data_IF_734996017060
#
_entry.id   IF_734996017060
#
_cell.length_a   1.000
_cell.length_b   1.000
_cell.length_c   1.000
_cell.angle_alpha   90.00
_cell.angle_beta   90.00
_cell.angle_gamma   90.00
#
_symmetry.space_group_name_H-M   'P 1'
#
loop_
_entity.id
_entity.type
_entity.pdbx_description
1 polymer ?
#
# COMPACT_ATOMS: atom_id res chain seq x y z
N UNK A 1 -24.03 7.98 2.35
CA UNK A 1 -24.50 8.56 3.77
C UNK A 1 -25.00 9.68 3.42
N UNK A 2 -26.07 9.55 4.11
CA UNK A 2 -27.58 10.64 4.03
C UNK A 2 -27.05 12.03 4.71
N UNK A 3 -26.07 12.17 5.38
CA UNK A 3 -25.54 13.11 6.48
C UNK A 3 -24.63 13.94 5.74
N UNK A 4 -23.90 13.65 4.38
CA UNK A 4 -22.65 13.97 3.89
C UNK A 4 -21.33 13.83 4.68
N UNK A 5 -21.20 12.93 5.18
CA UNK A 5 -20.12 11.65 5.96
C UNK A 5 -19.75 11.11 4.25
N UNK A 6 -18.33 10.97 4.30
CA UNK A 6 -17.54 10.08 3.61
C UNK A 6 -16.84 9.20 3.99
N UNK A 7 -17.51 7.54 3.95
CA UNK A 7 -16.06 6.73 4.44
C UNK A 7 -15.19 5.80 3.40
N UNK A 8 -13.96 5.98 3.31
CA UNK A 8 -13.30 5.30 2.91
C UNK A 8 -12.13 4.86 3.55
N UNK A 9 -11.36 3.56 2.36
CA UNK A 9 -10.14 3.03 3.34
C UNK A 9 -9.51 2.93 2.01
N UNK A 10 -7.84 2.67 2.94
CA UNK A 10 -6.87 2.46 2.00
C UNK A 10 -6.21 1.24 2.54
N UNK A 11 -6.15 0.30 1.44
CA UNK A 11 -5.51 -0.90 2.17
C UNK A 11 -3.86 -0.65 1.65
N UNK A 12 -3.03 -0.48 2.14
CA UNK A 12 -1.47 -0.74 2.19
C UNK A 12 -1.03 -2.39 2.11
N UNK A 13 0.25 -2.33 0.79
CA UNK A 13 0.62 -3.27 0.67
C UNK A 13 1.54 -3.13 1.34
N UNK A 14 3.05 -4.06 1.12
CA UNK A 14 3.85 -4.27 1.99
C UNK A 14 5.13 -2.81 1.97
N UNK A 15 5.62 -2.37 2.79
CA UNK A 15 6.36 -1.02 2.91
C UNK A 15 7.56 -1.16 3.86
N UNK A 16 8.16 -0.94 3.12
CA UNK A 16 10.07 -0.76 4.23
C UNK A 16 9.90 0.18 5.09
N UNK A 17 10.24 -0.02 6.65
CA UNK A 17 10.60 1.15 7.52
C UNK A 17 11.43 0.15 8.39
N UNK A 18 11.96 1.56 8.80
CA UNK A 18 13.27 1.19 10.47
C UNK A 18 12.14 -0.14 10.88
N UNK A 19 11.11 -0.07 11.60
CA UNK A 19 10.74 -0.99 12.49
C UNK A 19 11.10 -2.89 11.86
N UNK A 20 10.67 -2.80 10.68
CA UNK A 20 10.40 -3.86 10.39
C UNK A 20 11.92 -4.76 9.23
N UNK A 21 13.12 -3.67 9.10
CA UNK A 21 13.99 -3.90 8.32
C UNK A 21 15.17 -4.92 9.23
N UNK A 22 14.82 -5.68 10.14
CA UNK A 22 15.40 -6.51 10.54
C UNK A 22 14.56 -8.27 10.14
N UNK A 23 13.36 -8.12 9.76
CA UNK A 23 12.51 -9.17 8.74
C UNK A 23 12.71 -9.44 7.22
N UNK A 24 13.38 -7.85 7.12
CA UNK A 24 13.42 -7.84 5.69
C UNK A 24 14.33 -8.28 4.96
N UNK A 25 15.85 -7.46 5.80
CA UNK A 25 16.95 -8.25 5.10
C UNK A 25 17.75 -8.35 5.86
N UNK A 26 19.02 -9.07 5.40
CA UNK A 26 19.89 -9.67 6.44
C UNK A 26 21.15 -8.72 6.77
N UNK A 27 22.00 -8.99 8.29
CA UNK A 27 23.07 -8.16 8.35
C UNK A 27 23.83 -7.08 7.39
N UNK A 28 24.24 -7.87 6.27
CA UNK A 28 24.86 -7.94 5.21
C UNK A 28 24.21 -7.16 3.86
N UNK A 29 23.03 -7.07 4.71
CA UNK A 29 22.16 -6.18 3.13
C UNK A 29 21.69 -6.96 2.23
N UNK A 30 21.66 -8.16 2.34
CA UNK A 30 21.10 -9.13 1.53
C UNK A 30 19.12 -9.41 1.26
N UNK A 31 18.67 -9.76 0.93
CA UNK A 31 17.08 -9.96 0.97
C UNK A 31 16.55 -11.35 1.86
N UNK A 32 15.91 -11.31 2.83
CA UNK A 32 15.45 -12.40 3.17
C UNK A 32 14.80 -13.13 2.30
N UNK A 33 14.33 -14.84 3.08
CA UNK A 33 13.43 -15.54 2.10
C UNK A 33 12.33 -14.99 2.10
N UNK A 34 12.09 -14.45 3.18
CA UNK A 34 10.22 -14.04 3.55
C UNK A 34 10.18 -12.33 2.58
N UNK A 35 11.53 -11.50 2.12
CA UNK A 35 11.63 -10.82 0.97
C UNK A 35 11.18 -10.93 -0.18
N UNK A 36 11.94 -11.86 -0.43
CA UNK A 36 11.81 -12.87 -2.10
C UNK A 36 9.98 -13.14 -2.24
N UNK A 37 9.79 -13.56 -1.49
CA UNK A 37 8.72 -13.81 -1.62
C UNK A 37 7.81 -12.89 -1.90
N UNK A 38 7.92 -11.86 -1.17
CA UNK A 38 6.82 -10.80 -0.98
C UNK A 38 7.38 -10.02 -2.19
N UNK A 39 8.13 -9.72 -2.91
CA UNK A 39 8.62 -9.09 -4.10
C UNK A 39 8.45 -9.64 -4.89
N UNK A 40 8.02 -11.45 -4.77
CA UNK A 40 8.14 -12.27 -6.21
C UNK A 40 6.59 -12.22 -6.30
N UNK A 41 5.43 -11.76 -5.44
CA UNK A 41 4.50 -11.93 -5.02
C UNK A 41 3.79 -10.05 -5.70
N UNK A 42 4.46 -9.25 -5.40
CA UNK A 42 4.26 -7.70 -6.08
C UNK A 42 4.86 -7.49 -7.58
N UNK A 43 3.90 -7.43 -8.59
CA UNK A 43 3.93 -7.01 -9.89
C UNK A 43 4.73 -5.62 -10.24
N UNK A 44 4.70 -4.79 -9.04
CA UNK A 44 6.10 -3.79 -9.38
C UNK A 44 7.21 -3.95 -8.94
N UNK A 45 7.11 -5.08 -8.04
CA UNK A 45 8.95 -5.59 -7.75
C UNK A 45 9.61 -5.12 -6.42
N UNK A 46 8.71 -4.18 -5.98
CA UNK A 46 9.45 -3.27 -4.93
C UNK A 46 8.68 -3.18 -3.83
N UNK A 47 9.16 -2.81 -1.96
CA UNK A 47 8.21 -2.49 -1.46
C UNK A 47 8.13 -0.76 -1.38
N UNK A 48 6.68 -0.35 -1.32
CA UNK A 48 6.16 1.00 -1.13
C UNK A 48 7.41 1.92 -0.18
N UNK A 49 7.30 3.38 -0.14
CA UNK A 49 7.79 3.90 0.61
C UNK A 49 6.20 4.75 1.13
N UNK A 50 6.86 5.19 2.77
CA UNK A 50 5.33 5.80 3.46
C UNK A 50 5.01 6.93 2.83
N UNK A 51 5.34 7.88 1.51
CA UNK A 51 4.86 8.86 1.23
C UNK A 51 3.89 8.16 -0.21
N UNK A 52 4.63 7.00 -0.60
CA UNK A 52 3.54 6.82 -1.57
C UNK A 52 2.14 6.50 -1.34
N UNK A 53 1.60 6.20 -0.16
CA UNK A 53 0.52 6.40 0.43
C UNK A 53 0.01 7.61 0.80
N UNK A 54 0.80 8.95 0.80
CA UNK A 54 0.15 10.23 0.75
C UNK A 54 -0.75 10.93 -0.40
N UNK A 55 -0.75 10.35 -1.23
CA UNK A 55 -1.14 10.68 -2.68
C UNK A 55 -2.61 10.27 -2.82
N UNK A 56 -3.07 8.81 -2.28
CA UNK A 56 -4.50 8.32 -1.89
C UNK A 56 -4.67 9.27 -0.68
N UNK A 57 -4.10 9.27 0.03
CA UNK A 57 -4.91 9.65 0.85
C UNK A 57 -5.14 11.19 0.88
N UNK A 58 -4.66 11.72 0.15
CA UNK A 58 -4.85 13.56 0.33
C UNK A 58 -6.09 13.49 -0.86
N UNK A 59 -6.09 12.70 -2.10
CA UNK A 59 -7.25 12.54 -2.68
C UNK A 59 -8.58 12.60 -2.15
N UNK A 60 -8.83 11.37 -1.11
CA UNK A 60 -9.64 10.82 -0.12
C UNK A 60 -10.16 12.04 0.71
N UNK A 61 -9.13 12.71 1.26
CA UNK A 61 -9.19 13.59 2.45
C UNK A 61 -9.91 15.13 1.54
N UNK A 62 -9.62 15.35 0.58
CA UNK A 62 -10.27 16.64 -0.66
C UNK A 62 -11.69 16.19 -1.05
N UNK A 63 -12.52 17.09 -0.14
CA UNK A 63 -13.92 17.37 -0.79
C UNK A 63 -14.03 17.69 -1.55
N UNK A 64 -13.36 18.10 -2.56
CA UNK A 64 -13.94 18.72 -3.79
C UNK A 64 -13.24 17.89 -4.48
N UNK A 65 -12.10 17.56 -4.68
CA UNK A 65 -11.77 16.13 -5.64
C UNK A 65 -12.36 14.37 -5.26
N UNK A 66 -12.69 14.55 -4.40
CA UNK A 66 -13.42 12.90 -3.74
C UNK A 66 -14.78 13.85 -3.41
N UNK A 67 -15.30 14.22 -3.56
CA UNK A 67 -17.00 15.02 -3.43
C UNK A 67 -17.76 13.82 -3.59
N UNK A 68 -17.56 12.72 -4.55
CA UNK A 68 -18.43 12.05 -4.57
C UNK A 68 -18.19 10.68 -4.38
N UNK A 69 -17.08 10.58 -3.84
CA UNK A 69 -16.01 9.12 -3.46
C UNK A 69 -16.60 8.61 -1.79
N UNK A 70 -17.09 7.46 -1.66
CA UNK A 70 -17.48 6.55 -0.34
C UNK A 70 -17.65 5.03 -0.62
N UNK A 71 -17.39 4.48 0.49
CA UNK A 71 -17.63 3.22 0.39
C UNK A 71 -16.42 2.19 -0.35
N UNK A 72 -15.38 3.00 -0.68
CA UNK A 72 -14.06 2.69 -1.70
C UNK A 72 -12.87 2.31 -0.65
N UNK A 73 -12.49 1.10 -1.00
CA UNK A 73 -11.10 0.26 -0.49
C UNK A 73 -10.03 1.07 -1.82
N UNK A 74 -9.07 1.64 -1.59
CA UNK A 74 -7.81 1.58 -2.36
C UNK A 74 -6.89 1.43 -2.15
N UNK A 75 -6.26 -0.56 -2.81
CA UNK A 75 -5.16 -0.86 -2.81
C UNK A 75 -4.18 0.20 -3.11
N UNK A 76 -3.16 0.56 -2.36
CA UNK A 76 -1.91 0.84 -2.50
C UNK A 76 -0.93 -0.02 -2.19
N UNK A 77 -0.44 -1.08 -2.94
CA UNK A 77 0.58 -2.52 -2.60
C UNK A 77 1.45 -2.89 -3.78
N UNK A 78 1.38 -2.08 -4.80
CA UNK A 78 2.00 -2.52 -5.96
C UNK A 78 1.66 -3.28 -7.35
N UNK A 79 0.76 -3.53 -7.37
CA UNK A 79 -0.23 -4.71 -7.59
C UNK A 79 -0.74 -6.01 -6.74
N UNK A 80 0.20 -5.92 -5.38
CA UNK A 80 -0.23 -7.12 -4.77
C UNK A 80 -1.38 -7.97 -4.92
N UNK A 81 -2.59 -6.56 -4.77
CA UNK A 81 -3.94 -7.62 -4.62
C UNK A 81 -4.64 -8.15 -5.38
N UNK A 82 -3.62 -7.67 -6.72
CA UNK A 82 -4.32 -7.96 -8.06
C UNK A 82 -3.68 -9.22 -8.90
N UNK A 83 -2.71 -9.70 -8.10
CA UNK A 83 -1.45 -10.94 -9.11
C UNK A 83 -2.21 -12.20 -8.67
N UNK A 84 -1.95 -13.11 -9.26
CA UNK A 84 -3.03 -14.32 -9.59
C UNK A 84 -2.52 -15.10 -9.37
N UNK A 85 -0.85 -15.06 -9.28
CA UNK A 85 0.29 -16.22 -9.34
C UNK A 85 0.21 -16.57 -11.14
N UNK A 86 -0.02 -16.46 -11.56
CA UNK A 86 -0.13 -17.12 -12.86
C UNK A 86 0.67 -15.58 -13.90
#
# INVERSE_FOLDING_TARGET
>A
SKVGIRVNAIAPGFFSGKQNAALLWNPDGTPTARTKKILAATPMGRFGQAEELLGALLFLLNNEAASFVTGVVIPVDGGFSAYSGV
#
